data_IF_994296067286
#
_entry.id   IF_994296067286
#
_cell.length_a   1.000
_cell.length_b   1.000
_cell.length_c   1.000
_cell.angle_alpha   90.00
_cell.angle_beta   90.00
_cell.angle_gamma   90.00
#
_symmetry.space_group_name_H-M   'P 1'
#
loop_
_entity.id
_entity.type
_entity.pdbx_description
1 polymer ?
#
# COMPACT_ATOMS: atom_id res chain seq x y z
N UNK A 1 5.51 -9.82 10.26
CA UNK A 1 5.19 -8.94 11.41
C UNK A 1 4.73 -7.02 10.99
N UNK A 2 5.50 -6.89 10.56
CA UNK A 2 5.48 -5.23 9.68
C UNK A 2 4.50 -4.74 9.06
N UNK A 3 4.11 -6.18 7.92
CA UNK A 3 2.93 -5.94 6.84
C UNK A 3 1.85 -6.46 7.63
N UNK A 4 1.60 -6.95 8.44
CA UNK A 4 0.75 -7.93 8.73
C UNK A 4 0.10 -6.54 10.34
N UNK A 5 0.80 -5.91 11.00
CA UNK A 5 0.65 -4.84 11.57
C UNK A 5 -0.11 -3.75 10.91
N UNK A 6 0.76 -3.38 9.60
CA UNK A 6 0.20 -2.08 8.44
C UNK A 6 -0.99 -2.66 8.13
N UNK A 7 -1.54 -3.74 7.26
CA UNK A 7 -2.89 -4.19 7.31
C UNK A 7 -3.75 -3.72 8.29
N UNK A 8 -3.47 -4.67 9.28
CA UNK A 8 -4.25 -4.06 10.48
C UNK A 8 -4.65 -2.78 10.67
N UNK A 9 -3.90 -2.17 11.18
CA UNK A 9 -4.53 -0.48 10.91
C UNK A 9 -4.80 -0.04 10.01
N UNK A 10 -4.84 0.10 8.92
CA UNK A 10 -5.23 0.12 7.85
C UNK A 10 -6.81 -0.45 7.50
N UNK A 11 -7.06 -1.53 7.84
CA UNK A 11 -8.02 -2.04 7.79
C UNK A 11 -9.10 -1.50 8.87
N UNK A 12 -8.13 -1.43 10.34
CA UNK A 12 -8.98 -1.09 11.48
C UNK A 12 -9.68 0.51 10.97
N UNK A 13 -8.75 1.47 10.21
CA UNK A 13 -9.14 3.02 10.49
C UNK A 13 -9.90 2.95 8.82
N UNK A 14 -10.06 1.56 8.16
CA UNK A 14 -11.16 1.76 7.10
C UNK A 14 -12.32 1.84 7.53
N UNK A 15 -12.64 0.34 8.43
CA UNK A 15 -13.92 0.00 9.06
C UNK A 15 -14.25 1.20 9.99
N UNK A 16 -13.19 2.08 10.68
CA UNK A 16 -13.81 2.98 11.73
C UNK A 16 -14.23 4.35 10.76
N UNK A 17 -13.92 4.80 9.46
CA UNK A 17 -14.37 5.70 8.76
C UNK A 17 -15.31 5.11 8.25
N UNK A 18 -15.81 3.96 7.53
CA UNK A 18 -16.57 3.22 7.15
C UNK A 18 -17.59 3.69 7.93
N UNK A 19 -17.79 2.82 9.00
CA UNK A 19 -19.07 3.36 10.18
C UNK A 19 -19.02 4.77 10.37
N UNK A 20 -18.07 5.92 10.21
CA UNK A 20 -18.33 7.22 10.65
C UNK A 20 -19.09 7.41 9.61
N UNK A 21 -18.79 7.33 8.37
CA UNK A 21 -19.60 7.83 6.97
C UNK A 21 -21.09 7.05 6.69
N UNK A 22 -21.37 6.18 7.45
CA UNK A 22 -22.75 5.35 7.40
C UNK A 22 -23.75 6.11 8.32
N UNK A 23 -23.42 7.18 8.94
CA UNK A 23 -24.78 7.40 10.14
C UNK A 23 -25.08 6.70 11.47
N UNK A 24 -23.93 5.39 11.29
CA UNK A 24 -24.09 4.08 12.72
C UNK A 24 -24.33 5.18 14.07
N UNK A 25 -24.07 6.28 14.47
CA UNK A 25 -23.99 6.63 15.24
C UNK A 25 -25.55 7.66 15.53
N UNK A 26 -25.86 7.99 14.82
CA UNK A 26 -27.74 8.27 14.39
C UNK A 26 -28.64 7.39 15.31
N UNK A 27 -29.45 7.70 16.02
CA UNK A 27 -30.49 7.09 16.66
C UNK A 27 -32.04 7.60 16.23
N UNK A 28 -32.86 6.97 15.80
CA UNK A 28 -33.93 7.58 15.20
C UNK A 28 -34.67 8.48 16.56
N UNK A 29 -35.64 9.25 16.36
CA UNK A 29 -36.41 9.99 16.91
C UNK A 29 -37.59 10.79 16.38
N UNK A 30 -38.85 11.36 17.21
CA UNK A 30 -39.91 11.98 16.86
C UNK A 30 -39.97 13.56 17.15
N UNK A 31 -40.20 13.90 16.30
CA UNK A 31 -40.77 15.64 16.62
C UNK A 31 -42.24 15.45 16.85
N UNK A 32 -42.42 16.45 17.62
CA UNK A 32 -43.95 16.77 18.34
C UNK A 32 -45.26 16.68 16.98
N UNK A 33 -45.01 16.55 15.81
CA UNK A 33 -45.75 15.67 14.56
C UNK A 33 -45.36 14.33 14.33
N UNK A 34 -44.65 14.07 14.99
CA UNK A 34 -44.71 12.11 14.96
C UNK A 34 -43.72 11.71 13.27
N UNK A 35 -42.86 12.71 12.95
CA UNK A 35 -42.16 12.80 11.85
C UNK A 35 -40.78 12.38 12.37
N UNK A 36 -40.43 11.00 11.31
CA UNK A 36 -38.76 10.47 12.52
C UNK A 36 -37.62 11.00 11.55
N UNK A 37 -36.96 11.37 12.81
CA UNK A 37 -35.58 11.99 12.23
C UNK A 37 -34.63 11.25 13.01
N UNK A 38 -33.14 11.94 12.38
CA UNK A 38 -32.16 10.99 12.83
C UNK A 38 -31.21 12.05 14.32
N UNK A 39 -31.07 11.68 15.01
CA UNK A 39 -29.81 12.92 16.04
C UNK A 39 -28.64 12.09 16.55
N UNK A 40 -27.98 12.34 16.57
CA UNK A 40 -26.37 11.92 16.59
C UNK A 40 -25.79 12.96 17.90
N UNK A 41 -25.29 12.43 19.23
CA UNK A 41 -24.33 13.87 19.56
C UNK A 41 -23.09 12.82 20.04
N UNK A 42 -22.30 13.72 19.52
CA UNK A 42 -20.29 13.35 20.30
C UNK A 42 -19.93 14.09 20.70
N UNK A 43 -19.65 13.67 22.04
CA UNK A 43 -19.48 14.59 23.26
C UNK A 43 -17.17 14.56 23.08
N UNK A 44 -17.01 13.47 22.36
CA UNK A 44 -15.56 13.18 22.21
C UNK A 44 -14.89 13.71 20.98
N UNK A 45 -15.01 14.33 20.00
CA UNK A 45 -15.47 15.55 19.24
C UNK A 45 -15.14 16.74 19.70
N UNK A 46 -15.27 17.35 20.91
CA UNK A 46 -15.55 18.43 21.73
C UNK A 46 -13.57 19.56 21.63
N UNK A 47 -13.30 19.91 20.49
CA UNK A 47 -12.57 20.24 20.25
C UNK A 47 -12.15 21.22 20.86
N UNK A 48 -11.17 21.88 21.73
CA UNK A 48 -10.67 22.65 22.75
C UNK A 48 -10.76 24.37 21.73
N UNK A 49 -11.69 25.18 21.99
CA UNK A 49 -11.53 26.49 20.96
C UNK A 49 -10.44 27.50 21.34
N UNK A 50 -9.63 27.80 20.39
CA UNK A 50 -8.93 28.92 20.65
C UNK A 50 -8.87 30.19 21.32
N UNK A 51 -10.26 30.28 21.86
CA UNK A 51 -10.65 31.38 22.40
C UNK A 51 -11.72 31.26 23.57
N UNK A 52 -11.51 30.05 23.83
CA UNK A 52 -11.72 29.61 25.61
C UNK A 52 -11.55 28.49 26.13
N UNK A 53 -10.62 28.63 27.03
CA UNK A 53 -10.26 27.16 27.83
C UNK A 53 -11.73 26.04 28.17
N UNK A 54 -12.57 26.73 28.94
CA UNK A 54 -13.36 25.98 28.91
C UNK A 54 -14.82 25.04 28.60
N UNK A 55 -15.19 26.04 27.50
CA UNK A 55 -16.06 25.33 26.18
C UNK A 55 -16.02 23.87 25.66
N UNK A 56 -16.41 23.07 26.09
CA UNK A 56 -16.49 21.54 25.08
C UNK A 56 -17.54 22.26 24.19
N UNK A 57 -17.20 22.24 22.72
CA UNK A 57 -18.07 22.12 21.73
C UNK A 57 -18.80 20.84 21.46
N UNK A 58 -20.02 20.83 21.65
CA UNK A 58 -20.93 19.47 21.13
C UNK A 58 -20.64 19.49 19.86
N UNK A 59 -20.81 17.85 19.06
CA UNK A 59 -20.85 17.93 17.88
C UNK A 59 -22.30 17.43 17.67
N UNK A 60 -23.63 18.20 16.95
CA UNK A 60 -24.81 17.58 16.64
C UNK A 60 -24.91 16.80 14.97
N UNK A 61 -25.36 15.88 15.07
CA UNK A 61 -25.50 15.26 13.76
C UNK A 61 -27.32 15.12 13.41
N UNK A 62 -27.54 16.08 12.50
CA UNK A 62 -28.79 15.46 12.14
C UNK A 62 -29.37 15.46 11.23
N UNK A 63 -30.18 14.50 10.71
CA UNK A 63 -30.68 13.72 9.34
C UNK A 63 -31.69 13.09 9.50
N UNK A 64 -32.33 12.83 7.95
CA UNK A 64 -33.54 11.78 7.81
C UNK A 64 -33.26 10.78 6.94
N UNK A 65 -34.36 10.17 7.06
CA UNK A 65 -33.80 9.02 5.65
C UNK A 65 -34.21 9.42 5.01
N UNK A 66 -33.42 8.34 3.73
CA UNK A 66 -33.75 8.45 2.54
C UNK A 66 -34.25 7.11 1.90
N UNK A 67 -35.50 6.88 0.96
CA UNK A 67 -35.89 5.44 0.45
C UNK A 67 -35.43 5.26 -0.59
N UNK A 68 -33.74 6.17 -1.44
CA UNK A 68 -33.10 5.37 -2.66
C UNK A 68 -31.81 5.59 -1.48
N UNK A 69 -30.48 5.07 -2.18
CA UNK A 69 -29.60 4.83 -2.58
C UNK A 69 -28.79 6.16 -2.96
N UNK A 70 -28.18 7.37 -2.12
CA UNK A 70 -27.20 8.33 -2.74
C UNK A 70 -25.86 8.55 -1.72
N UNK A 71 -24.89 9.03 -2.42
CA UNK A 71 -23.61 9.35 -2.27
C UNK A 71 -23.11 10.55 -2.75
N UNK A 72 -23.01 11.81 -1.67
CA UNK A 72 -22.83 13.19 -1.94
C UNK A 72 -22.26 13.48 -0.94
N UNK A 73 -21.49 14.32 -0.84
CA UNK A 73 -21.05 15.70 0.55
C UNK A 73 -20.55 17.06 -0.19
N UNK A 74 -21.24 17.61 1.13
CA UNK A 74 -21.20 19.32 0.25
C UNK A 74 -20.22 19.61 1.90
N UNK A 75 -19.41 20.77 1.68
CA UNK A 75 -18.54 21.38 2.86
C UNK A 75 -18.13 22.55 2.33
N UNK A 76 -17.73 23.32 3.05
CA UNK A 76 -16.29 24.10 2.70
C UNK A 76 -15.35 23.78 1.83
N UNK A 77 -14.90 25.04 1.07
CA UNK A 77 -13.45 24.65 0.90
C UNK A 77 -12.24 24.48 1.72
N UNK A 78 -11.47 23.52 1.35
CA UNK A 78 -10.17 23.44 1.99
C UNK A 78 -9.12 23.31 1.42
N UNK A 79 -7.75 23.47 1.43
CA UNK A 79 -6.85 23.46 0.48
C UNK A 79 -6.58 21.83 0.32
N UNK A 80 -7.09 20.63 0.41
CA UNK A 80 -7.28 19.33 -0.28
C UNK A 80 -8.49 18.96 -1.05
N UNK A 81 -9.47 20.35 -0.85
CA UNK A 81 -10.21 20.13 -2.09
C UNK A 81 -10.02 20.58 -3.02
N UNK A 82 -9.36 21.78 -3.38
CA UNK A 82 -8.44 22.73 -3.89
C UNK A 82 -8.03 21.39 -5.19
N UNK A 83 -6.85 20.85 -4.31
CA UNK A 83 -6.16 19.41 -5.11
C UNK A 83 -7.28 18.86 -5.99
N UNK A 84 -8.07 18.30 -5.30
CA UNK A 84 -9.48 17.14 -5.63
C UNK A 84 -10.20 17.98 -7.08
N UNK A 85 -10.50 19.12 -6.77
CA UNK A 85 -11.20 19.90 -7.77
C UNK A 85 -10.11 20.16 -8.69
N UNK A 86 -9.23 20.14 -8.94
CA UNK A 86 -8.25 20.27 -10.07
C UNK A 86 -8.02 18.71 -11.19
N UNK A 87 -8.28 17.98 -10.37
CA UNK A 87 -8.52 16.26 -10.70
C UNK A 87 -10.25 15.69 -11.24
N UNK A 88 -10.87 17.26 -11.15
CA UNK A 88 -12.04 16.73 -11.30
C UNK A 88 -13.12 15.97 -10.22
N UNK A 89 -12.47 15.63 -9.42
CA UNK A 89 -13.13 14.48 -8.24
C UNK A 89 -14.33 15.51 -7.41
N UNK A 90 -14.39 17.12 -7.16
CA UNK A 90 -14.92 17.57 -6.12
C UNK A 90 -15.18 18.50 -7.16
N UNK A 91 -16.31 19.31 -7.32
CA UNK A 91 -16.83 20.59 -8.31
C UNK A 91 -17.37 21.87 -7.21
N UNK A 92 -17.10 22.89 -7.97
CA UNK A 92 -17.58 24.35 -7.07
C UNK A 92 -18.86 24.53 -7.43
N UNK A 93 -19.28 24.98 -5.99
CA UNK A 93 -20.52 25.36 -6.19
C UNK A 93 -21.22 26.54 -6.61
N UNK A 94 -20.70 27.10 -7.77
CA UNK A 94 -20.48 28.82 -8.52
C UNK A 94 -21.52 29.79 -7.95
N UNK A 95 -22.76 29.17 -7.99
CA UNK A 95 -24.09 30.03 -8.39
C UNK A 95 -24.25 30.43 -6.17
N UNK A 96 -23.80 30.08 -5.81
CA UNK A 96 -23.61 30.08 -3.63
C UNK A 96 -22.20 31.08 -3.74
N UNK A 97 -23.06 32.15 -4.59
CA UNK A 97 -21.94 33.32 -3.95
C UNK A 97 -21.29 33.95 -3.06
N UNK A 98 -21.69 33.24 -1.76
CA UNK A 98 -21.14 33.40 -0.34
C UNK A 98 -20.40 32.40 0.42
N UNK A 99 -20.35 31.34 0.31
CA UNK A 99 -19.07 30.34 0.96
C UNK A 99 -18.27 28.90 0.18
N UNK A 100 -18.08 29.65 -0.38
CA UNK A 100 -16.88 28.78 -1.44
C UNK A 100 -17.40 27.14 -1.24
N UNK A 101 -18.44 26.53 -1.50
CA UNK A 101 -19.15 25.21 -1.18
C UNK A 101 -18.41 24.29 -2.03
N UNK A 102 -17.88 23.17 -1.87
CA UNK A 102 -17.15 21.99 -2.86
C UNK A 102 -18.12 21.07 -2.56
N UNK A 103 -18.73 20.54 -4.02
CA UNK A 103 -19.46 19.05 -3.97
C UNK A 103 -18.66 17.93 -4.35
N UNK A 104 -18.76 16.90 -3.44
CA UNK A 104 -17.71 15.50 -4.33
C UNK A 104 -18.97 14.50 -3.92
N UNK A 105 -19.41 14.10 -5.27
CA UNK A 105 -20.63 13.01 -5.19
C UNK A 105 -19.99 11.41 -6.08
N UNK A 106 -20.86 10.13 -5.50
CA UNK A 106 -20.16 9.01 -6.05
C UNK A 106 -20.50 9.05 -7.41
N UNK A 107 -21.18 10.12 -8.32
CA UNK A 107 -21.26 10.18 -9.66
C UNK A 107 -21.70 11.94 -10.10
N UNK A 108 -20.41 12.23 -11.01
CA UNK A 108 -20.55 13.76 -11.49
C UNK A 108 -22.15 13.80 -11.40
N UNK A 109 -22.92 13.51 -12.18
CA UNK A 109 -24.17 13.64 -12.65
C UNK A 109 -24.96 14.02 -11.88
N UNK A 110 -24.87 13.34 -10.37
CA UNK A 110 -25.47 13.84 -9.26
C UNK A 110 -25.50 15.01 -8.79
N UNK A 111 -24.33 15.63 -9.63
CA UNK A 111 -24.14 17.21 -8.61
C UNK A 111 -25.20 17.98 -9.82
N UNK A 112 -24.76 17.36 -11.37
CA UNK A 112 -25.24 18.42 -11.94
C UNK A 112 -27.18 18.38 -11.82
N UNK A 113 -27.53 17.57 -11.64
CA UNK A 113 -29.58 17.11 -11.23
C UNK A 113 -29.57 18.12 -9.92
N UNK A 114 -28.78 17.89 -9.16
CA UNK A 114 -28.71 19.10 -8.01
C UNK A 114 -28.61 20.45 -8.04
N UNK A 115 -27.83 21.09 -8.94
CA UNK A 115 -27.00 22.69 -9.08
C UNK A 115 -28.88 23.12 -10.25
N UNK A 116 -29.53 22.44 -11.05
CA UNK A 116 -30.58 22.25 -11.74
C UNK A 116 -31.76 22.87 -10.92
N UNK A 117 -31.53 22.13 -9.85
CA UNK A 117 -33.17 22.42 -8.41
C UNK A 117 -33.22 23.74 -7.88
N UNK A 118 -33.62 24.83 -8.34
CA UNK A 118 -33.03 25.97 -7.51
C UNK A 118 -33.64 25.78 -6.08
N UNK A 119 -34.77 24.67 -5.64
CA UNK A 119 -35.29 24.90 -4.30
C UNK A 119 -34.01 24.57 -3.72
N UNK A 120 -33.38 23.26 -3.96
CA UNK A 120 -32.76 22.09 -4.08
C UNK A 120 -31.12 23.01 -3.14
N UNK A 121 -30.67 24.01 -4.03
CA UNK A 121 -29.76 24.87 -4.20
C UNK A 121 -29.71 25.98 -3.10
N UNK A 122 -31.13 26.84 -2.95
CA UNK A 122 -31.89 27.29 -1.83
C UNK A 122 -31.44 27.10 -0.50
N UNK A 123 -32.32 25.77 -0.56
CA UNK A 123 -31.88 24.77 0.39
C UNK A 123 -30.95 24.39 0.92
N UNK A 124 -29.94 24.31 0.32
CA UNK A 124 -28.18 24.08 0.67
C UNK A 124 -27.79 25.32 1.34
N UNK A 125 -28.07 26.16 0.50
CA UNK A 125 -27.69 27.68 1.07
C UNK A 125 -27.95 28.38 2.22
N UNK A 126 -29.10 28.25 2.97
CA UNK A 126 -29.83 27.97 3.98
C UNK A 126 -29.57 26.87 5.16
N UNK A 127 -28.92 25.78 4.62
CA UNK A 127 -28.68 25.00 5.80
C UNK A 127 -26.78 25.35 5.72
N UNK A 128 -26.00 26.10 5.32
CA UNK A 128 -24.78 26.91 4.96
C UNK A 128 -24.75 28.00 6.01
N UNK A 129 -26.03 28.87 6.04
CA UNK A 129 -26.17 30.28 6.53
C UNK A 129 -25.45 30.12 7.66
N UNK A 130 -25.96 28.84 8.41
CA UNK A 130 -25.48 28.63 9.86
C UNK A 130 -23.82 28.62 9.94
N UNK A 131 -23.01 29.34 10.80
CA UNK A 131 -22.12 29.18 10.75
C UNK A 131 -21.54 27.72 11.56
N UNK A 132 -22.33 26.98 12.30
CA UNK A 132 -22.19 25.62 12.81
C UNK A 132 -22.06 24.63 11.66
N UNK A 133 -23.02 24.96 10.51
CA UNK A 133 -22.49 24.24 10.00
C UNK A 133 -20.96 23.53 9.19
N UNK A 134 -21.18 22.89 9.14
CA UNK A 134 -19.59 21.55 9.07
C UNK A 134 -19.57 21.38 7.21
N UNK A 135 -20.11 20.10 7.06
CA UNK A 135 -21.17 19.79 6.54
C UNK A 135 -22.15 19.09 6.00
N UNK A 136 -22.65 18.19 4.80
CA UNK A 136 -23.77 17.79 4.37
C UNK A 136 -23.41 16.55 3.82
N UNK A 137 -24.00 15.46 4.71
CA UNK A 137 -23.34 14.08 3.78
C UNK A 137 -24.91 12.92 3.88
N UNK A 138 -24.87 12.38 2.23
CA UNK A 138 -25.95 11.91 2.38
C UNK A 138 -24.75 10.47 1.81
N UNK A 139 -25.18 9.52 1.99
CA UNK A 139 -24.86 7.76 2.43
C UNK A 139 -25.35 7.13 2.28
N UNK A 140 -25.77 5.91 1.10
CA UNK A 140 -26.67 4.79 1.00
C UNK A 140 -28.41 5.53 1.54
N UNK A 141 -28.67 4.76 2.41
CA UNK A 141 -30.46 5.41 2.88
C UNK A 141 -30.40 6.83 3.53
N UNK A 142 -29.19 7.25 3.94
CA UNK A 142 -29.45 8.84 5.29
C UNK A 142 -28.51 9.82 4.59
N UNK A 143 -29.37 11.11 4.50
CA UNK A 143 -29.18 12.43 4.57
C UNK A 143 -28.81 12.98 6.10
N UNK A 144 -27.46 14.09 6.03
CA UNK A 144 -27.68 14.65 7.45
C UNK A 144 -26.27 15.44 7.66
N UNK A 145 -26.87 16.58 8.06
CA UNK A 145 -26.02 17.36 8.34
C UNK A 145 -25.46 17.32 9.66
N UNK A 146 -23.87 17.46 9.54
CA UNK A 146 -23.10 17.67 10.65
C UNK A 146 -22.68 18.77 11.12
N UNK A 147 -23.20 19.79 12.93
CA UNK A 147 -23.09 20.94 13.22
C UNK A 147 -21.95 20.88 13.96
N UNK A 148 -21.07 21.69 14.34
CA UNK A 148 -19.86 21.83 15.76
C UNK A 148 -20.10 23.36 15.74
N UNK A 149 -20.13 23.37 17.09
CA UNK A 149 -19.97 24.16 18.16
C UNK A 149 -21.08 25.02 18.57
N UNK A 150 -22.27 24.30 18.64
CA UNK A 150 -23.35 24.26 19.23
C UNK A 150 -23.55 24.97 20.65
N UNK A 151 -23.96 25.83 21.23
CA UNK A 151 -24.35 25.83 22.47
C UNK A 151 -25.82 25.74 23.08
N UNK A 152 -25.35 24.64 24.17
CA UNK A 152 -26.56 23.63 24.05
C UNK A 152 -28.35 23.88 24.58
N UNK A 153 -28.64 25.62 24.97
CA UNK A 153 -30.09 25.37 25.56
C UNK A 153 -31.01 26.02 25.17
N UNK A 154 -30.95 27.31 23.88
CA UNK A 154 -32.56 28.10 23.82
C UNK A 154 -32.18 28.12 22.33
N UNK A 155 -31.11 27.95 21.50
CA UNK A 155 -31.62 28.36 19.61
C UNK A 155 -31.66 26.77 19.11
N UNK A 156 -31.58 25.81 19.88
CA UNK A 156 -31.85 24.66 19.21
C UNK A 156 -32.91 24.10 18.62
N UNK A 157 -33.91 24.21 19.24
CA UNK A 157 -35.53 23.60 18.52
C UNK A 157 -35.88 24.39 17.14
N UNK A 158 -35.49 25.99 17.31
CA UNK A 158 -35.43 26.42 15.91
C UNK A 158 -34.50 26.05 14.65
N UNK A 159 -33.30 26.07 15.03
CA UNK A 159 -32.32 25.85 14.39
C UNK A 159 -32.80 24.03 14.06
N UNK A 160 -32.85 23.22 14.89
CA UNK A 160 -33.36 21.87 14.15
C UNK A 160 -34.58 22.00 13.51
N UNK A 161 -35.84 22.40 13.10
CA UNK A 161 -36.81 22.83 12.65
C UNK A 161 -36.26 23.33 11.16
N UNK A 162 -35.94 24.30 11.32
CA UNK A 162 -35.35 24.67 10.18
C UNK A 162 -34.35 24.28 9.33
N UNK A 163 -33.06 23.34 9.53
CA UNK A 163 -32.07 22.21 9.05
C UNK A 163 -33.52 20.94 8.60
N UNK A 164 -33.98 20.20 9.49
CA UNK A 164 -35.01 19.44 8.80
C UNK A 164 -35.59 19.82 8.10
N UNK A 165 -36.16 20.66 8.05
CA UNK A 165 -37.46 21.09 6.56
C UNK A 165 -36.43 21.33 5.44
N UNK A 166 -35.00 21.76 5.41
CA UNK A 166 -34.55 22.40 4.59
C UNK A 166 -33.76 20.81 3.77
N UNK A 167 -33.78 19.89 4.52
CA UNK A 167 -33.04 18.40 4.26
C UNK A 167 -33.96 17.90 3.20
N UNK A 168 -35.44 18.30 4.19
CA UNK A 168 -36.51 17.40 3.49
C UNK A 168 -36.67 17.68 2.16
N UNK A 169 -36.65 18.97 1.64
CA UNK A 169 -36.14 19.31 0.39
C UNK A 169 -35.50 18.80 -0.58
N UNK A 170 -34.16 18.81 0.00
CA UNK A 170 -32.91 18.42 -0.87
C UNK A 170 -33.31 16.61 -1.04
N UNK A 171 -33.91 15.80 0.41
CA UNK A 171 -34.45 14.71 0.21
C UNK A 171 -35.05 14.22 -1.07
N UNK A 172 -36.78 15.10 -1.17
CA UNK A 172 -37.10 15.19 -2.21
C UNK A 172 -36.92 14.92 -3.27
N UNK A 173 -36.22 16.30 -3.98
CA UNK A 173 -35.16 16.22 -5.15
C UNK A 173 -34.24 15.15 -5.32
N UNK A 174 -33.74 15.07 -4.51
CA UNK A 174 -32.78 13.09 -4.33
C UNK A 174 -33.54 11.99 -4.94
N UNK A 175 -34.53 12.01 -4.40
CA UNK A 175 -35.70 11.42 -4.43
C UNK A 175 -36.19 10.46 -5.97
N UNK A 176 -36.04 11.57 -6.12
CA UNK A 176 -37.12 12.77 -7.84
C UNK A 176 -36.16 11.84 -8.35
N UNK A 177 -34.69 12.39 -8.71
CA UNK A 177 -34.11 12.48 -9.25
C UNK A 177 -33.56 10.88 -9.32
N UNK A 178 -33.47 9.73 -8.08
CA UNK A 178 -32.93 8.41 -8.30
C UNK A 178 -34.21 7.62 -8.93
N UNK A 179 -35.26 8.23 -8.87
CA UNK A 179 -36.24 7.21 -9.35
C UNK A 179 -36.23 7.22 -11.47
N UNK A 180 -36.54 8.79 -11.48
CA UNK A 180 -35.88 8.91 -13.17
C UNK A 180 -34.67 8.25 -13.20
N UNK A 181 -33.83 7.87 -12.57
CA UNK A 181 -32.84 7.39 -13.06
C UNK A 181 -32.20 6.06 -13.24
N UNK A 182 -33.19 4.69 -12.41
CA UNK A 182 -33.09 3.39 -11.91
C UNK A 182 -33.05 3.08 -13.04
N UNK A 183 -33.80 3.65 -14.18
CA UNK A 183 -34.00 2.91 -15.64
C UNK A 183 -32.65 3.07 -16.32
N UNK A 184 -31.84 3.71 -16.20
CA UNK A 184 -30.31 4.11 -17.13
C UNK A 184 -29.01 3.81 -15.93
N UNK A 185 -28.65 3.77 -14.59
CA UNK A 185 -27.53 3.65 -14.35
C UNK A 185 -27.25 1.92 -14.36
N UNK A 186 -26.27 2.14 -15.49
CA UNK A 186 -25.57 0.62 -15.59
C UNK A 186 -24.37 0.94 -14.58
N UNK A 187 -23.58 1.88 -14.44
CA UNK A 187 -22.52 2.52 -13.75
C UNK A 187 -22.61 2.39 -12.30
N UNK A 188 -22.32 1.42 -11.57
CA UNK A 188 -21.66 2.08 -10.29
C UNK A 188 -20.10 1.30 -10.22
N UNK A 189 -19.43 2.78 -9.55
CA UNK A 189 -18.16 2.66 -9.04
C UNK A 189 -17.65 1.81 -7.77
N UNK A 190 -18.81 1.53 -6.73
CA UNK A 190 -18.94 0.92 -6.00
C UNK A 190 -18.54 -0.32 -6.27
N UNK A 191 -19.16 -0.94 -7.07
CA UNK A 191 -18.91 -2.54 -7.63
C UNK A 191 -17.62 -2.98 -7.96
N UNK A 192 -16.90 -2.33 -8.36
CA UNK A 192 -16.14 -2.26 -9.12
C UNK A 192 -14.43 -2.23 -8.29
N UNK A 193 -15.13 -1.16 -7.23
CA UNK A 193 -14.13 -0.98 -6.17
C UNK A 193 -12.97 -2.35 -5.62
N UNK A 194 -14.03 -3.32 -5.21
CA UNK A 194 -13.30 -4.30 -4.69
C UNK A 194 -12.48 -5.48 -5.59
N UNK A 195 -13.17 -5.06 -7.05
CA UNK A 195 -11.95 -5.99 -7.96
C UNK A 195 -10.68 -4.93 -8.18
N UNK A 196 -10.67 -3.78 -7.80
CA UNK A 196 -9.58 -3.02 -7.53
C UNK A 196 -8.71 -2.98 -6.78
N UNK A 197 -9.44 -3.17 -5.29
CA UNK A 197 -8.73 -3.86 -4.01
C UNK A 197 -8.06 -5.03 -4.52
N UNK A 198 -8.68 -5.99 -4.74
CA UNK A 198 -8.36 -7.29 -4.89
C UNK A 198 -6.77 -7.31 -5.70
N UNK A 199 -6.76 -6.43 -6.73
CA UNK A 199 -5.75 -6.47 -7.52
C UNK A 199 -4.97 -5.81 -6.79
N UNK A 200 -4.97 -4.99 -6.28
CA UNK A 200 -4.03 -4.09 -5.13
C UNK A 200 -3.06 -5.26 -4.34
N UNK A 201 -4.25 -5.76 -3.66
CA UNK A 201 -3.37 -7.04 -2.91
C UNK A 201 -3.11 -8.15 -3.13
N UNK A 202 -3.84 -8.81 -4.45
CA UNK A 202 -3.16 -9.75 -5.27
C UNK A 202 -1.81 -9.36 -5.79
N UNK A 203 -1.45 -7.98 -6.43
CA UNK A 203 -0.18 -7.38 -6.56
C UNK A 203 1.11 -7.20 -5.84
N UNK A 204 0.65 -7.05 -4.32
CA UNK A 204 1.13 -6.88 -2.96
C UNK A 204 1.85 -8.94 -2.42
N UNK A 205 1.30 -9.61 -2.27
CA UNK A 205 0.77 -10.86 -2.24
C UNK A 205 1.73 -11.49 -3.13
N UNK A 206 1.78 -11.34 -4.85
CA UNK A 206 2.89 -12.07 -5.57
C UNK A 206 4.05 -11.65 -5.49
N UNK A 207 4.14 -9.92 -4.98
CA UNK A 207 5.70 -9.21 -4.63
C UNK A 207 6.14 -9.64 -3.25
N UNK A 208 5.32 -10.22 -2.19
CA UNK A 208 5.97 -10.93 -1.14
C UNK A 208 6.58 -11.98 -1.29
N UNK A 209 5.41 -13.03 -2.03
CA UNK A 209 5.55 -14.58 -2.41
C UNK A 209 7.26 -14.58 -2.82
N UNK A 210 7.24 -13.56 -3.94
CA UNK A 210 8.60 -13.46 -5.31
C UNK A 210 9.73 -12.95 -4.06
N UNK A 211 9.67 -12.28 -3.44
CA UNK A 211 10.50 -12.10 -1.95
C UNK A 211 11.08 -13.13 -1.51
N UNK A 212 10.05 -13.33 -1.09
CA UNK A 212 10.22 -14.94 0.21
C UNK A 212 11.14 -15.93 -0.37
N UNK A 213 10.66 -16.15 -2.06
CA UNK A 213 11.42 -17.23 -2.83
C UNK A 213 12.89 -16.46 -2.89
N UNK A 214 12.65 -15.49 -3.30
CA UNK A 214 14.32 -14.82 -3.39
C UNK A 214 15.06 -15.11 -2.35
N UNK A 215 15.01 -14.66 -0.89
CA UNK A 215 15.39 -14.84 0.52
C UNK A 215 15.79 -16.34 0.59
N UNK A 216 14.86 -17.01 0.34
CA UNK A 216 15.29 -18.57 0.39
C UNK A 216 15.92 -19.70 -0.20
N UNK A 217 15.37 -19.39 -1.40
CA UNK A 217 16.01 -20.42 -2.72
C UNK A 217 16.74 -19.79 -3.24
N UNK A 218 17.46 -18.75 -3.62
CA UNK A 218 18.53 -17.57 -4.80
C UNK A 218 19.14 -18.18 -4.08
N UNK A 219 20.30 -18.94 -5.12
CA UNK A 219 21.58 -19.19 -5.72
C UNK A 219 21.99 -18.10 -6.22
N UNK A 220 21.49 -17.22 -7.17
CA UNK A 220 21.77 -16.26 -8.23
C UNK A 220 22.43 -15.24 -7.30
N UNK A 221 23.76 -14.51 -7.68
CA UNK A 221 24.39 -13.38 -7.38
C UNK A 221 24.22 -12.48 -8.65
N UNK A 222 23.44 -11.14 -8.59
CA UNK A 222 23.93 -10.45 -9.65
C UNK A 222 24.92 -9.27 -9.36
N UNK A 223 26.08 -9.49 -10.51
CA UNK A 223 27.25 -8.37 -10.64
C UNK A 223 27.13 -7.22 -10.36
N UNK A 224 25.65 -6.35 -10.64
CA UNK A 224 25.48 -5.20 -10.31
C UNK A 224 24.05 -4.51 -10.33
N UNK A 225 24.04 -4.68 -8.75
CA UNK A 225 22.34 -4.96 -8.54
C UNK A 225 22.30 -3.62 -8.45
N UNK A 226 22.97 -2.47 -8.96
CA UNK A 226 22.42 -1.40 -8.91
C UNK A 226 21.51 -0.46 -10.33
N UNK A 227 22.37 -0.75 -11.49
CA UNK A 227 21.47 -0.59 -12.82
C UNK A 227 19.96 -1.59 -12.90
N UNK A 228 19.40 -2.78 -12.02
CA UNK A 228 18.59 -3.54 -12.43
C UNK A 228 17.69 -2.91 -11.02
N UNK A 229 18.18 -2.29 -9.96
CA UNK A 229 17.24 -1.09 -9.07
C UNK A 229 17.18 0.07 -10.20
N UNK A 230 17.68 1.16 -10.78
CA UNK A 230 17.33 1.80 -11.43
C UNK A 230 16.35 1.79 -12.53
N UNK A 231 16.36 0.39 -13.41
CA UNK A 231 16.00 0.21 -14.65
C UNK A 231 14.10 -0.24 -14.15
N UNK A 232 14.41 -1.13 -12.70
CA UNK A 232 13.07 -1.33 -11.84
C UNK A 232 12.15 0.22 -10.96
N UNK A 233 12.83 1.04 -10.77
CA UNK A 233 12.22 2.39 -10.67
C UNK A 233 11.77 2.93 -11.70
N UNK A 234 12.35 3.26 -12.63
CA UNK A 234 11.58 3.74 -14.02
C UNK A 234 10.51 2.71 -14.36
N UNK A 235 10.86 1.50 -14.09
CA UNK A 235 9.73 0.27 -14.67
C UNK A 235 8.42 0.76 -13.86
N UNK A 236 8.53 0.71 -12.73
CA UNK A 236 7.55 1.08 -11.35
C UNK A 236 7.19 2.08 -11.36
N UNK A 237 7.44 3.28 -11.98
CA UNK A 237 7.23 4.63 -12.46
C UNK A 237 6.14 4.47 -13.95
N UNK A 238 6.45 3.68 -14.52
CA UNK A 238 5.74 3.77 -16.18
C UNK A 238 4.38 3.01 -15.58
N UNK A 239 4.48 2.08 -14.65
CA UNK A 239 3.38 0.73 -14.17
C UNK A 239 2.34 1.58 -13.47
N UNK A 240 2.77 2.69 -12.81
CA UNK A 240 2.68 3.47 -11.43
C UNK A 240 1.47 4.88 -12.33
N UNK A 241 2.03 5.42 -13.25
CA UNK A 241 1.02 5.82 -14.04
C UNK A 241 0.19 5.34 -15.09
N UNK A 242 0.78 4.02 -15.67
CA UNK A 242 -0.50 3.46 -16.52
C UNK A 242 -2.18 2.95 -15.61
N UNK A 243 -1.38 2.38 -14.23
CA UNK A 243 -2.24 1.68 -13.18
C UNK A 243 -3.35 3.16 -13.11
N UNK A 244 -2.28 4.60 -12.53
CA UNK A 244 -3.78 5.77 -12.51
C UNK A 244 -4.30 5.75 -13.43
N UNK A 245 -3.49 6.09 -14.81
CA UNK A 245 -4.82 6.05 -16.07
C UNK A 245 -5.79 5.03 -16.05
N UNK A 246 -5.93 3.83 -16.00
CA UNK A 246 -6.68 2.50 -15.42
C UNK A 246 -7.94 2.97 -14.47
N UNK A 247 -7.36 3.47 -13.62
CA UNK A 247 -8.39 3.64 -12.16
C UNK A 247 -9.04 4.75 -12.90
N UNK A 248 -8.36 5.69 -13.42
CA UNK A 248 -9.23 6.95 -13.90
C UNK A 248 -10.16 6.44 -14.96
N UNK A 249 -9.91 5.76 -15.41
CA UNK A 249 -10.97 5.20 -16.89
C UNK A 249 -12.14 4.26 -16.01
N UNK A 250 -11.67 3.37 -15.19
CA UNK A 250 -12.12 2.42 -14.54
C UNK A 250 -13.43 2.98 -13.33
N UNK A 251 -12.95 4.18 -12.92
CA UNK A 251 -13.63 4.81 -12.39
C UNK A 251 -14.52 6.07 -11.84
N UNK A 252 -14.06 6.50 -13.64
CA UNK A 252 -15.01 7.63 -13.88
C UNK A 252 -15.24 8.92 -13.23
N UNK A 253 -13.88 9.73 -12.77
CA UNK A 253 -13.99 10.56 -11.66
C UNK A 253 -15.03 10.40 -10.61
N UNK A 254 -15.15 9.36 -10.36
CA UNK A 254 -16.52 9.21 -8.84
C UNK A 254 -15.72 9.24 -7.83
N UNK A 255 -16.47 8.97 -6.37
CA UNK A 255 -15.81 9.53 -5.14
C UNK A 255 -14.78 8.15 -4.98
N UNK A 256 -14.85 6.74 -5.60
CA UNK A 256 -14.26 5.44 -5.28
C UNK A 256 -12.99 5.80 -5.85
N UNK A 257 -13.09 6.46 -6.77
CA UNK A 257 -11.50 7.04 -7.25
C UNK A 257 -10.13 7.03 -6.22
N UNK A 258 -10.90 8.27 -5.43
CA UNK A 258 -10.28 8.32 -4.37
C UNK A 258 -9.77 7.44 -3.54
N UNK A 259 -11.01 6.47 -3.00
CA UNK A 259 -10.39 5.41 -1.91
C UNK A 259 -9.77 4.72 -2.61
N UNK A 260 -9.79 3.96 -3.95
CA UNK A 260 -9.06 3.23 -4.62
C UNK A 260 -7.61 4.15 -4.89
N UNK A 261 -7.20 5.17 -5.23
CA UNK A 261 -5.90 5.77 -5.22
C UNK A 261 -5.52 5.63 -3.30
N UNK A 262 -6.04 6.13 -2.66
CA UNK A 262 -5.51 5.95 -1.31
C UNK A 262 -4.94 4.23 -1.32
N UNK A 263 -5.91 3.41 -1.41
CA UNK A 263 -5.57 2.06 -1.12
C UNK A 263 -4.27 1.43 -2.45
N UNK A 264 -4.52 2.26 -3.54
CA UNK A 264 -2.89 2.22 -4.26
C UNK A 264 -1.60 2.72 -3.49
N UNK A 265 -1.75 3.87 -3.05
CA UNK A 265 -0.64 4.13 -2.57
C UNK A 265 -0.52 3.48 -1.02
N UNK A 266 -1.48 2.90 -0.54
CA UNK A 266 -0.99 2.22 1.23
C UNK A 266 -0.69 0.74 0.28
N UNK A 267 -1.11 -0.26 -0.56
CA UNK A 267 -0.58 -1.30 -0.93
C UNK A 267 -0.26 -1.73 -2.50
N UNK A 268 -1.07 -1.42 -2.84
CA UNK A 268 -0.99 -1.20 -4.65
C UNK A 268 0.59 -0.54 -5.20
N UNK A 269 0.74 0.49 -4.71
CA UNK A 269 2.66 0.82 -4.81
C UNK A 269 3.70 0.10 -4.43
N UNK A 270 3.40 -1.04 -3.60
CA UNK A 270 4.80 -1.37 -2.60
C UNK A 270 4.40 -2.74 -3.43
N UNK A 271 3.46 -3.06 -4.03
CA UNK A 271 3.26 -4.18 -4.94
C UNK A 271 3.91 -4.15 -6.23
N UNK A 272 3.29 -3.06 -7.05
CA UNK A 272 4.05 -2.68 -8.19
C UNK A 272 5.87 -2.27 -7.84
N UNK A 273 6.46 -2.02 -7.03
CA UNK A 273 7.85 -1.69 -6.74
C UNK A 273 8.01 -3.34 -6.72
N UNK A 274 7.42 -4.19 -5.98
CA UNK A 274 8.31 -5.46 -5.63
C UNK A 274 8.18 -6.47 -6.96
N UNK A 275 7.26 -6.25 -7.81
CA UNK A 275 7.23 -6.94 -8.88
C UNK A 275 7.48 -6.34 -10.21
N UNK A 276 7.91 -4.84 -10.36
CA UNK A 276 9.05 -3.90 -11.35
C UNK A 276 10.37 -4.71 -10.73
N UNK A 277 11.07 -4.83 -9.52
CA UNK A 277 12.11 -5.47 -9.35
C UNK A 277 12.30 -7.29 -9.42
N UNK A 278 11.63 -7.84 -9.07
CA UNK A 278 11.25 -9.16 -9.03
C UNK A 278 11.18 -9.39 -10.33
N UNK A 279 10.05 -9.14 -11.45
CA UNK A 279 10.03 -9.16 -12.36
C UNK A 279 11.26 -9.20 -13.63
N UNK A 280 12.05 -8.29 -13.25
CA UNK A 280 13.14 -7.78 -14.06
C UNK A 280 13.95 -8.99 -13.80
N UNK A 281 14.66 -9.24 -12.31
CA UNK A 281 15.35 -10.04 -12.02
C UNK A 281 15.41 -11.36 -12.48
N UNK A 282 13.73 -11.50 -11.99
CA UNK A 282 13.82 -13.20 -12.89
C UNK A 282 13.95 -12.78 -14.70
N UNK A 283 13.68 -12.50 -15.07
CA UNK A 283 13.65 -12.24 -16.39
C UNK A 283 15.12 -11.96 -17.26
N UNK A 284 16.12 -11.62 -16.46
CA UNK A 284 17.03 -11.38 -16.33
C UNK A 284 18.07 -12.87 -16.38
N UNK A 285 17.39 -13.77 -15.48
CA UNK A 285 18.19 -14.86 -15.17
C UNK A 285 17.71 -16.36 -16.01
N UNK A 286 16.24 -15.99 -15.88
CA UNK A 286 15.62 -17.12 -16.84
C UNK A 286 15.06 -16.80 -17.60
N UNK A 287 15.36 -16.50 -19.03
CA UNK A 287 14.78 -15.83 -20.23
C UNK A 287 16.15 -16.36 -20.65
N UNK A 288 16.16 -16.65 -22.37
CA UNK A 288 17.23 -17.05 -23.21
C UNK A 288 18.50 -16.25 -23.06
N UNK A 289 19.69 -16.84 -22.73
CA UNK A 289 20.59 -16.29 -22.64
C UNK A 289 21.85 -16.84 -23.04
N UNK A 290 23.05 -15.92 -23.60
CA UNK A 290 24.06 -16.58 -24.01
C UNK A 290 25.13 -17.76 -22.99
N UNK A 291 25.35 -18.65 -23.49
CA UNK A 291 26.62 -19.65 -22.65
C UNK A 291 27.24 -18.60 -21.36
N UNK A 292 27.37 -19.24 -20.68
CA UNK A 292 28.39 -18.81 -19.33
C UNK A 292 29.72 -18.17 -19.89
N UNK A 293 30.49 -17.50 -19.67
CA UNK A 293 31.78 -16.86 -20.45
C UNK A 293 32.11 -16.75 -18.28
N UNK A 294 33.50 -17.36 -18.56
CA UNK A 294 35.05 -17.70 -17.43
C UNK A 294 35.28 -16.49 -17.10
N UNK A 295 35.27 -16.06 -15.61
CA UNK A 295 35.91 -14.65 -15.53
C UNK A 295 36.87 -15.41 -14.48
N UNK A 296 38.57 -14.68 -14.47
CA UNK A 296 39.22 -14.97 -13.56
C UNK A 296 39.19 -14.59 -12.29
N UNK A 297 38.74 -15.03 -10.97
CA UNK A 297 38.85 -14.15 -9.75
C UNK A 297 40.14 -14.60 -9.13
N UNK A 298 40.72 -13.86 -8.10
CA UNK A 298 41.98 -13.91 -7.66
C UNK A 298 41.49 -14.89 -6.26
N UNK A 299 42.30 -15.93 -5.74
CA UNK A 299 42.09 -16.71 -4.91
C UNK A 299 42.31 -15.96 -3.78
N UNK A 300 41.64 -15.61 -3.03
CA UNK A 300 42.53 -14.51 -1.53
C UNK A 300 42.89 -15.61 -0.31
N UNK A 301 41.76 -15.99 -0.20
CA UNK A 301 41.95 -16.87 1.20
C UNK A 301 41.64 -18.71 1.20
N UNK A 302 42.86 -19.61 1.67
CA UNK A 302 42.46 -20.88 1.87
C UNK A 302 42.20 -21.67 3.00
N UNK A 303 40.73 -22.04 3.22
CA UNK A 303 40.17 -22.79 4.46
C UNK A 303 39.88 -23.87 4.20
N UNK A 304 40.32 -24.83 5.10
CA UNK A 304 39.79 -26.43 5.21
C UNK A 304 39.12 -26.28 7.18
N UNK A 305 38.06 -27.02 7.13
CA UNK A 305 37.69 -27.37 8.38
C UNK A 305 37.86 -28.91 7.98
N UNK A 306 37.91 -29.55 9.33
CA UNK A 306 37.98 -30.78 9.84
C UNK A 306 37.08 -31.35 10.98
N UNK A 307 36.25 -31.93 11.02
CA UNK A 307 35.12 -31.75 11.97
C UNK A 307 34.96 -33.53 12.41
N UNK A 308 35.04 -33.49 13.86
CA UNK A 308 34.72 -34.56 14.24
C UNK A 308 33.71 -34.65 15.64
N UNK A 309 32.50 -35.10 15.11
CA UNK A 309 31.59 -35.00 16.17
C UNK A 309 31.15 -33.72 16.45
N UNK A 310 31.34 -32.92 18.07
CA UNK A 310 31.35 -31.82 18.26
C UNK A 310 32.67 -31.23 17.97
N UNK A 311 33.77 -31.58 17.63
CA UNK A 311 34.81 -31.16 17.64
C UNK A 311 35.59 -30.75 16.80
N UNK A 312 35.48 -29.06 16.29
CA UNK A 312 35.30 -28.29 14.49
C UNK A 312 37.09 -27.93 14.94
N UNK A 313 37.81 -28.30 13.88
CA UNK A 313 38.92 -27.79 13.58
C UNK A 313 39.55 -26.53 12.38
N UNK A 314 38.97 -25.78 12.59
CA UNK A 314 39.17 -24.43 11.61
C UNK A 314 40.75 -23.85 11.83
N UNK A 315 41.13 -24.24 10.04
CA UNK A 315 42.59 -24.32 9.71
C UNK A 315 42.61 -23.03 8.30
N UNK A 316 44.08 -22.29 8.31
CA UNK A 316 43.81 -21.69 7.35
C UNK A 316 44.84 -21.46 6.42
N UNK A 317 45.04 -21.08 5.48
CA UNK A 317 46.13 -20.97 4.54
C UNK A 317 46.98 -22.33 4.69
N UNK A 318 48.84 -21.53 5.15
CA UNK A 318 49.90 -22.93 5.48
C UNK A 318 49.17 -24.28 6.40
N UNK A 319 48.26 -23.74 7.47
CA UNK A 319 47.62 -24.52 8.23
C UNK A 319 47.32 -25.90 7.69
N UNK A 320 46.45 -25.22 6.45
CA UNK A 320 45.42 -26.36 5.77
C UNK A 320 46.34 -27.17 4.91
N UNK A 321 47.73 -27.61 4.90
CA UNK A 321 48.40 -28.26 4.06
C UNK A 321 48.29 -29.53 4.09
N UNK A 322 49.12 -30.70 3.23
CA UNK A 322 48.60 -32.12 3.74
C UNK A 322 49.44 -32.56 4.46
N UNK A 323 50.79 -31.87 4.60
CA UNK A 323 51.09 -32.82 6.01
C UNK A 323 50.68 -32.07 7.30
N UNK A 324 49.88 -30.93 7.47
CA UNK A 324 49.44 -30.25 8.66
C UNK A 324 48.21 -30.63 9.11
N UNK A 325 47.16 -31.02 7.80
CA UNK A 325 46.09 -31.86 8.32
C UNK A 325 46.12 -33.29 8.02
N UNK A 326 47.09 -34.13 7.60
CA UNK A 326 47.35 -35.63 7.82
C UNK A 326 48.05 -35.92 9.56
N UNK A 327 48.21 -34.72 10.21
CA UNK A 327 48.83 -34.60 11.66
C UNK A 327 47.62 -34.51 12.21
N UNK A 328 47.21 -33.45 12.42
CA UNK A 328 45.47 -33.05 12.65
C UNK A 328 45.05 -34.72 12.90
N UNK A 329 44.50 -35.13 11.48
CA UNK A 329 43.64 -36.66 11.54
C UNK A 329 43.87 -37.72 12.34
N UNK A 330 45.49 -37.55 12.67
CA UNK A 330 45.86 -38.90 13.36
C UNK A 330 45.81 -38.22 14.54
N UNK A 331 45.90 -37.10 15.48
CA UNK A 331 45.67 -37.08 16.57
C UNK A 331 44.09 -37.43 16.49
N UNK A 332 43.11 -36.65 16.06
CA UNK A 332 41.83 -37.22 16.06
C UNK A 332 41.45 -38.80 15.66
N UNK A 333 41.92 -39.27 15.48
CA UNK A 333 41.53 -41.03 15.06
C UNK A 333 42.05 -41.61 15.94
N UNK A 334 43.47 -40.62 17.03
CA UNK A 334 43.84 -41.19 18.19
C UNK A 334 42.33 -41.70 19.61
N UNK A 335 41.76 -40.56 19.41
CA UNK A 335 40.19 -40.67 20.17
C UNK A 335 39.53 -41.62 19.69
N UNK A 336 38.92 -42.40 20.72
CA UNK A 336 38.39 -43.20 20.06
C UNK A 336 37.05 -43.22 19.63
N UNK A 337 36.36 -42.11 19.44
CA UNK A 337 35.02 -41.31 18.70
C UNK A 337 35.28 -41.09 17.35
N UNK A 338 36.42 -40.68 16.92
CA UNK A 338 36.65 -40.41 15.69
C UNK A 338 36.93 -41.58 14.98
N UNK A 339 37.80 -42.56 14.89
CA UNK A 339 38.27 -43.43 14.08
C UNK A 339 37.54 -44.04 12.73
N UNK A 340 35.76 -43.79 12.74
CA UNK A 340 35.35 -44.42 11.65
C UNK A 340 34.54 -43.12 10.85
N UNK A 341 34.70 -41.44 11.81
CA UNK A 341 33.68 -40.74 11.15
C UNK A 341 34.50 -39.12 11.35
N UNK A 342 35.15 -38.76 9.87
CA UNK A 342 36.04 -37.91 10.11
C UNK A 342 35.33 -37.05 8.46
N UNK A 343 35.09 -35.74 8.55
CA UNK A 343 34.46 -34.78 7.78
C UNK A 343 35.21 -33.91 7.20
N UNK A 344 35.53 -33.22 5.96
CA UNK A 344 36.41 -32.26 5.46
C UNK A 344 35.54 -31.85 4.78
N UNK A 345 35.73 -30.10 5.13
CA UNK A 345 35.52 -29.12 4.23
C UNK A 345 36.23 -29.03 3.94
N UNK A 346 36.78 -28.59 2.43
CA UNK A 346 37.00 -27.45 1.84
C UNK A 346 37.16 -26.15 0.80
N UNK A 347 37.26 -24.98 1.57
CA UNK A 347 37.66 -23.72 1.02
C UNK A 347 37.49 -22.76 0.51
N UNK A 348 37.67 -22.31 -0.37
CA UNK A 348 38.47 -21.28 -0.95
C UNK A 348 37.29 -19.97 -1.25
N UNK A 349 38.55 -18.56 -0.84
CA UNK A 349 37.59 -17.36 -0.45
C UNK A 349 38.04 -16.65 -2.13
N UNK A 350 37.02 -16.09 -2.94
CA UNK A 350 37.72 -15.62 -4.27
C UNK A 350 37.30 -14.19 -3.75
N UNK A 351 37.93 -13.31 -4.71
CA UNK A 351 37.36 -11.92 -5.07
C UNK A 351 37.96 -11.48 -6.65
N UNK A 352 36.37 -11.26 -7.32
CA UNK A 352 36.17 -10.43 -8.43
C UNK A 352 36.58 -9.11 -8.74
N UNK A 353 38.15 -8.90 -8.51
CA UNK A 353 38.61 -7.24 -8.82
C UNK A 353 37.88 -6.40 -9.61
N UNK A 354 37.28 -6.87 -10.45
CA UNK A 354 36.93 -6.62 -12.07
C UNK A 354 35.19 -5.82 -11.57
N UNK A 355 35.02 -6.18 -10.57
CA UNK A 355 33.51 -6.19 -9.78
C UNK A 355 33.31 -5.42 -8.48
N UNK A 356 34.23 -4.63 -7.69
CA UNK A 356 33.91 -4.22 -6.56
C UNK A 356 32.63 -5.03 -5.92
N UNK A 357 33.07 -6.53 -5.68
CA UNK A 357 32.28 -7.47 -5.16
C UNK A 357 32.62 -7.81 -3.76
N UNK A 358 31.87 -8.12 -2.74
CA UNK A 358 32.51 -8.81 -1.33
C UNK A 358 32.53 -10.13 -1.69
N UNK A 359 33.96 -10.97 -0.70
CA UNK A 359 34.54 -12.11 -1.35
C UNK A 359 33.88 -12.99 -1.24
N UNK A 360 33.40 -13.97 -2.36
CA UNK A 360 33.27 -15.14 -2.41
C UNK A 360 33.23 -16.13 -1.43
N UNK A 361 32.47 -17.38 -0.86
CA UNK A 361 33.26 -18.71 -0.43
C UNK A 361 33.05 -19.88 -1.27
N UNK A 362 33.45 -20.51 -1.85
CA UNK A 362 33.53 -21.43 -2.82
C UNK A 362 34.11 -22.75 -2.28
N UNK A 363 32.94 -23.96 -2.12
CA UNK A 363 33.31 -25.19 -1.73
C UNK A 363 34.16 -25.78 -2.78
N UNK A 364 35.18 -26.42 -2.42
CA UNK A 364 36.13 -27.04 -3.49
C UNK A 364 36.04 -28.56 -3.14
N UNK A 365 36.70 -29.34 -3.88
CA UNK A 365 37.21 -30.43 -3.82
C UNK A 365 38.48 -30.69 -3.07
N UNK A 366 39.48 -32.03 -2.68
CA UNK A 366 40.25 -31.84 -2.01
C UNK A 366 41.33 -31.70 -2.65
N UNK A 367 41.69 -32.24 -4.12
CA UNK A 367 42.44 -32.06 -5.20
C UNK A 367 42.81 -30.64 -5.76
N UNK A 368 41.48 -30.16 -6.02
CA UNK A 368 41.03 -28.83 -6.32
C UNK A 368 41.85 -27.70 -5.33
N UNK A 369 41.55 -27.64 -3.96
CA UNK A 369 42.04 -27.28 -2.70
C UNK A 369 43.77 -27.36 -2.94
N UNK A 370 44.35 -28.24 -3.06
CA UNK A 370 45.68 -28.44 -2.98
C UNK A 370 45.99 -28.00 -4.00
N UNK A 371 45.95 -28.11 -5.24
CA UNK A 371 46.16 -27.67 -6.82
C UNK A 371 46.53 -26.30 -6.80
N UNK A 372 44.96 -25.35 -5.73
CA UNK A 372 44.68 -24.34 -5.43
C UNK A 372 45.66 -23.09 -4.85
N UNK A 373 46.76 -22.15 -5.56
CA UNK A 373 47.67 -21.38 -5.01
C UNK A 373 47.06 -20.06 -3.98
N UNK A 374 47.46 -19.57 -2.91
CA UNK A 374 46.64 -17.94 -2.53
C UNK A 374 47.62 -17.27 -3.71
N UNK A 375 46.71 -16.23 -4.15
CA UNK A 375 47.33 -15.23 -5.17
C UNK A 375 46.67 -15.68 -6.54
N UNK A 376 46.03 -17.10 -6.92
CA UNK A 376 45.59 -17.71 -8.21
C UNK A 376 45.12 -17.35 -8.59
N UNK A 377 44.56 -17.72 -9.57
CA UNK A 377 43.56 -17.26 -10.48
C UNK A 377 42.19 -18.70 -10.44
N UNK A 378 41.04 -18.26 -9.75
CA UNK A 378 39.79 -19.42 -10.22
C UNK A 378 38.99 -18.96 -10.86
N UNK A 379 38.52 -19.82 -11.79
CA UNK A 379 37.55 -19.51 -12.87
C UNK A 379 36.10 -19.44 -12.43
N UNK A 380 35.41 -18.69 -12.86
CA UNK A 380 33.92 -18.61 -12.20
C UNK A 380 33.28 -18.21 -13.37
N UNK A 381 31.98 -19.24 -13.72
CA UNK A 381 31.02 -18.63 -14.83
C UNK A 381 29.86 -17.81 -14.68
N UNK A 382 30.44 -16.52 -14.95
CA UNK A 382 29.32 -15.83 -15.38
C UNK A 382 28.64 -15.61 -16.68
N UNK A 383 26.97 -15.58 -16.03
CA UNK A 383 26.04 -15.30 -17.31
C UNK A 383 25.79 -14.01 -17.55
N UNK A 384 25.93 -13.63 -19.21
CA UNK A 384 25.41 -12.47 -19.23
C UNK A 384 24.19 -11.88 -18.95
N UNK A 385 23.35 -12.57 -18.47
CA UNK A 385 22.04 -12.07 -17.95
C UNK A 385 21.02 -12.09 -19.78
N UNK A 386 19.77 -12.38 -19.87
CA UNK A 386 18.89 -11.76 -20.83
C UNK A 386 18.98 -10.35 -21.09
N UNK A 387 19.18 -9.55 -19.76
CA UNK A 387 18.46 -7.89 -19.94
C UNK A 387 20.15 -7.25 -19.72
N UNK A 388 21.40 -8.06 -20.33
CA UNK A 388 22.28 -7.54 -20.16
C UNK A 388 22.95 -7.27 -18.53
N UNK A 389 22.44 -8.04 -18.04
CA UNK A 389 22.85 -7.69 -16.25
C UNK A 389 23.63 -9.19 -16.20
N UNK A 390 25.63 -9.00 -15.69
CA UNK A 390 25.35 -10.30 -15.59
C UNK A 390 25.56 -11.01 -14.39
N UNK A 391 25.34 -12.34 -13.83
CA UNK A 391 25.13 -12.67 -12.66
C UNK A 391 25.92 -14.22 -12.27
N UNK A 392 25.86 -14.54 -11.99
CA UNK A 392 26.63 -15.97 -11.47
C UNK A 392 25.63 -17.04 -10.50
N UNK A 393 25.58 -18.34 -10.81
CA UNK A 393 24.70 -19.19 -9.68
C UNK A 393 25.72 -19.50 -8.49
N UNK A 394 25.57 -19.66 -7.41
CA UNK A 394 26.08 -19.71 -6.04
C UNK A 394 26.05 -21.74 -6.09
N UNK A 395 25.22 -22.23 -6.78
CA UNK A 395 24.90 -23.07 -6.93
C UNK A 395 25.87 -24.05 -7.80
N UNK A 396 26.72 -23.80 -8.69
CA UNK A 396 27.40 -23.85 -10.10
C UNK A 396 28.78 -23.73 -9.14
N UNK A 397 28.34 -22.84 -8.00
CA UNK A 397 30.35 -22.51 -7.12
C UNK A 397 30.24 -23.86 -5.77
N UNK A 398 29.21 -24.94 -6.15
CA UNK A 398 29.36 -25.90 -5.00
C UNK A 398 30.03 -27.48 -5.64
#
# INVERSE_FOLDING_TARGET
MALLFYISVFVSILVLRYRIATGKRLSVKSDEKGRSYYEGTNIVEAVKSPHSKNRRRSVIDLGLDMGCSAYFRIRRKTLMLRFLQHFGLAQELSDIVSKDLVFIADHPDDLHDLTLNSEVMHAVEKIFSFPETERLICFGSKIWVKLRGIGLEESREKLHESILRNLWEIKRAVEENAARRSENRRFSGARRLPWIMAAHLAMLGCGVLLVLKLITYDTSFLIDPGSLKGASLLLMMVWSVLWLVLLHVLLKRTMWTILALADFFAIGFTGILFLSFLGLYNANIYLPQAAPLPHGAVIAEKRCTISCYATEHHLSGEECGPEDRRRIIIELRKKSRCINQIEHEYSITVVLREYDLPPVRIKIGQEEFDRAEEGGIWEIPVYPGALGRPWFDRADMR
#
